data_IF_663095330717
#
_entry.id   IF_663095330717
#
_cell.length_a   1.000
_cell.length_b   1.000
_cell.length_c   1.000
_cell.angle_alpha   90.00
_cell.angle_beta   90.00
_cell.angle_gamma   90.00
#
_symmetry.space_group_name_H-M   'P 1'
#
loop_
_entity.id
_entity.type
_entity.pdbx_description
1 polymer ?
#
# COMPACT_ATOMS: atom_id res chain seq x y z
N UNK A 1 -34.11 -1.28 7.64
CA UNK A 1 -33.54 -2.49 7.19
C UNK A 1 -31.89 -2.04 7.16
N UNK A 2 -30.88 -1.94 7.91
CA UNK A 2 -29.42 -1.42 6.91
C UNK A 2 -29.47 -2.10 6.53
N UNK A 3 -28.83 -1.88 5.02
CA UNK A 3 -28.55 -3.02 4.03
C UNK A 3 -26.59 -3.28 4.20
N UNK A 4 -26.05 -3.92 4.66
CA UNK A 4 -24.82 -4.02 5.16
C UNK A 4 -24.35 -3.44 3.57
N UNK A 5 -22.89 -2.90 3.83
CA UNK A 5 -22.31 -2.13 2.71
C UNK A 5 -21.01 -3.71 2.47
N UNK A 6 -21.23 -3.83 1.03
CA UNK A 6 -20.07 -4.60 0.41
C UNK A 6 -19.25 -4.22 0.23
N UNK A 7 -18.62 -3.01 0.94
CA UNK A 7 -17.26 -3.07 0.90
C UNK A 7 -16.29 -3.56 2.22
N UNK A 8 -17.08 -4.37 3.28
CA UNK A 8 -16.40 -5.43 3.96
C UNK A 8 -15.86 -6.61 2.92
N UNK A 9 -16.82 -7.12 2.42
CA UNK A 9 -16.74 -8.48 1.91
C UNK A 9 -15.79 -8.13 0.77
N UNK A 10 -15.65 -6.92 -0.39
CA UNK A 10 -14.63 -7.20 -1.08
C UNK A 10 -12.95 -6.69 -0.27
N UNK A 11 -12.87 -5.63 0.95
CA UNK A 11 -11.70 -5.85 1.57
C UNK A 11 -11.25 -7.10 2.48
N UNK A 12 -12.36 -8.29 2.73
CA UNK A 12 -11.59 -9.38 3.34
C UNK A 12 -11.17 -10.26 2.14
N UNK A 13 -11.87 -9.80 0.75
CA UNK A 13 -11.13 -10.90 -0.37
C UNK A 13 -9.65 -10.19 -0.82
N UNK A 14 -9.64 -8.86 -0.25
CA UNK A 14 -8.21 -8.25 -0.89
C UNK A 14 -7.16 -8.62 -0.09
N UNK A 15 -7.55 -8.04 1.89
CA UNK A 15 -6.90 -8.81 2.65
C UNK A 15 -6.64 -10.30 1.93
N UNK A 16 -7.21 -11.56 1.97
CA UNK A 16 -7.39 -13.16 1.75
C UNK A 16 -5.90 -13.21 0.51
N UNK A 17 -6.31 -11.95 -0.33
CA UNK A 17 -5.29 -12.59 -1.66
C UNK A 17 -3.76 -12.15 -0.84
N UNK A 18 -3.65 -10.82 -0.40
CA UNK A 18 -2.68 -10.57 0.12
C UNK A 18 -1.90 -11.02 1.14
N UNK A 19 -2.59 -11.82 2.24
CA UNK A 19 -2.10 -13.15 2.74
C UNK A 19 -1.63 -14.03 2.33
N UNK A 20 -2.02 -14.59 0.83
CA UNK A 20 -1.79 -15.56 -0.08
C UNK A 20 -1.07 -15.44 -0.73
N UNK A 21 -0.17 -14.18 -0.96
CA UNK A 21 0.65 -14.18 -1.79
C UNK A 21 1.75 -15.45 -1.92
N UNK A 22 2.11 -16.16 -3.29
CA UNK A 22 2.98 -16.93 -3.09
C UNK A 22 4.61 -16.47 -2.82
N UNK A 23 5.40 -17.39 -2.27
CA UNK A 23 6.59 -16.72 -2.39
C UNK A 23 7.36 -16.55 -4.01
N UNK A 24 6.81 -16.84 -5.05
CA UNK A 24 7.29 -16.38 -5.89
C UNK A 24 6.44 -15.62 -6.72
N UNK A 25 6.37 -14.60 -7.24
CA UNK A 25 5.13 -13.46 -7.85
C UNK A 25 5.93 -13.24 -8.92
N UNK A 26 5.13 -12.40 -10.26
CA UNK A 26 5.10 -11.93 -11.57
C UNK A 26 4.91 -10.10 -11.07
N UNK A 27 5.65 -9.43 -11.70
CA UNK A 27 5.50 -8.05 -11.60
C UNK A 27 3.51 -7.88 -11.65
N UNK A 28 3.55 -8.16 -12.55
CA UNK A 28 1.92 -8.53 -13.06
C UNK A 28 1.13 -8.37 -11.65
N UNK A 29 1.04 -9.39 -10.88
CA UNK A 29 0.60 -10.05 -9.57
C UNK A 29 0.66 -8.91 -8.52
N UNK A 30 1.88 -8.10 -8.31
CA UNK A 30 1.62 -7.26 -7.40
C UNK A 30 1.32 -5.78 -7.82
N UNK A 31 1.14 -5.88 -9.07
CA UNK A 31 1.18 -4.45 -9.45
C UNK A 31 -0.59 -4.62 -9.46
N UNK A 32 -1.45 -5.92 -10.01
CA UNK A 32 -3.04 -6.19 -9.67
C UNK A 32 -3.54 -5.84 -8.40
N UNK A 33 -2.84 -6.68 -7.29
CA UNK A 33 -3.04 -6.32 -6.07
C UNK A 33 -2.79 -5.09 -5.40
N UNK A 34 -1.62 -3.96 -5.50
CA UNK A 34 -1.69 -2.99 -5.45
C UNK A 34 -3.14 -1.98 -6.02
N UNK A 35 -3.34 -2.26 -7.14
CA UNK A 35 -4.42 -1.39 -7.55
C UNK A 35 -5.82 -1.75 -7.19
N UNK A 36 -5.71 -3.08 -6.92
CA UNK A 36 -6.92 -3.90 -6.01
C UNK A 36 -6.96 -2.86 -4.87
N UNK A 37 -6.09 -2.79 -3.96
CA UNK A 37 -6.00 -2.41 -2.88
C UNK A 37 -6.36 -0.49 -3.04
N UNK A 38 -5.91 -0.23 -3.74
CA UNK A 38 -6.58 1.08 -3.99
C UNK A 38 -7.76 1.74 -4.85
N UNK A 39 -8.17 0.68 -5.53
CA UNK A 39 -9.63 0.75 -5.93
C UNK A 39 -10.37 0.81 -4.44
N UNK A 40 -10.15 -0.58 -3.55
CA UNK A 40 -11.14 -1.09 -3.15
C UNK A 40 -11.40 0.35 -1.75
N UNK A 41 -10.16 0.83 -1.71
CA UNK A 41 -10.05 1.70 -0.59
C UNK A 41 -10.34 3.11 -0.93
N UNK A 42 -10.54 3.49 -2.22
CA UNK A 42 -10.94 4.57 -2.86
C UNK A 42 -12.86 4.69 -3.00
N UNK A 43 -13.01 3.24 -2.88
CA UNK A 43 -14.55 2.51 -2.80
C UNK A 43 -15.56 3.00 -1.37
N UNK A 44 -14.58 2.59 -0.33
CA UNK A 44 -14.14 2.47 0.78
C UNK A 44 -14.64 4.03 1.49
N UNK A 45 -13.61 4.66 0.65
CA UNK A 45 -13.90 5.92 1.45
C UNK A 45 -15.00 7.00 0.57
N UNK A 46 -15.62 6.92 -0.29
CA UNK A 46 -16.52 7.71 -1.40
C UNK A 46 -17.67 6.72 -0.59
N UNK A 47 -17.86 5.60 0.74
CA UNK A 47 -18.52 4.81 0.51
C UNK A 47 -19.65 5.70 2.14
N UNK A 48 -20.30 5.89 2.17
CA UNK A 48 -21.28 7.17 2.79
C UNK A 48 -21.43 5.71 4.14
N UNK A 49 -21.67 4.50 4.53
CA UNK A 49 -21.79 3.55 4.81
C UNK A 49 -20.91 3.17 5.82
N UNK A 50 -19.14 3.25 5.07
CA UNK A 50 -18.00 3.06 5.93
C UNK A 50 -17.50 4.63 6.62
N UNK A 51 -18.15 5.69 6.00
CA UNK A 51 -17.73 7.06 6.99
C UNK A 51 -18.44 6.74 8.37
N UNK A 52 -19.78 6.73 7.96
CA UNK A 52 -21.08 6.96 8.87
C UNK A 52 -20.47 5.87 10.36
N UNK A 53 -19.95 4.75 9.93
CA UNK A 53 -20.21 3.38 10.79
C UNK A 53 -18.90 3.50 12.32
N UNK A 54 -19.20 3.69 12.62
CA UNK A 54 -17.52 3.17 14.09
C UNK A 54 -16.94 1.68 14.00
N UNK A 55 -17.83 0.87 12.99
CA UNK A 55 -17.25 -0.60 12.98
C UNK A 55 -16.93 -0.83 11.72
N UNK A 56 -16.84 0.22 10.73
CA UNK A 56 -16.47 -0.14 9.54
C UNK A 56 -15.59 -0.18 8.67
N UNK A 57 -15.54 -1.20 7.86
CA UNK A 57 -14.40 -1.78 7.24
C UNK A 57 -13.45 -0.88 7.01
N UNK A 58 -13.42 0.85 7.14
CA UNK A 58 -12.55 2.08 6.66
C UNK A 58 -11.43 1.81 7.38
N UNK A 59 -11.64 1.13 8.61
CA UNK A 59 -10.27 1.07 9.83
C UNK A 59 -9.34 -0.28 9.45
N UNK A 60 -9.68 -0.84 8.31
CA UNK A 60 -8.94 -1.74 7.98
C UNK A 60 -8.09 -1.54 6.63
N UNK A 61 -8.40 -0.12 6.24
CA UNK A 61 -7.86 0.19 5.12
C UNK A 61 -6.08 0.62 5.00
N UNK A 62 -5.94 1.12 6.15
CA UNK A 62 -4.17 1.30 6.60
C UNK A 62 -3.32 0.22 6.67
N UNK A 63 -4.45 -1.07 7.49
CA UNK A 63 -3.70 -2.50 7.29
C UNK A 63 -3.26 -3.08 5.89
N UNK A 64 -4.54 -2.44 4.87
CA UNK A 64 -4.43 -3.03 3.82
C UNK A 64 -3.83 -2.05 2.40
N UNK A 65 -3.32 -1.67 2.89
CA UNK A 65 -1.77 -0.57 2.30
C UNK A 65 -0.40 -0.75 2.46
N UNK A 66 -0.13 -0.85 4.02
CA UNK A 66 0.67 -1.52 4.48
C UNK A 66 1.19 -2.99 4.25
N UNK A 67 0.20 -3.79 4.24
CA UNK A 67 0.44 -4.70 3.78
C UNK A 67 1.08 -5.00 2.18
N UNK A 68 0.49 -4.26 1.78
CA UNK A 68 1.64 -3.90 0.08
C UNK A 68 2.76 -3.08 0.20
N UNK A 69 3.47 -2.44 1.40
CA UNK A 69 4.95 -2.36 1.08
C UNK A 69 5.70 -3.26 1.06
N UNK A 70 5.81 -4.69 1.78
CA UNK A 70 7.02 -5.51 1.22
C UNK A 70 6.83 -6.07 -0.27
N UNK A 71 5.69 -5.89 -0.43
CA UNK A 71 5.89 -6.12 -2.06
C UNK A 71 6.20 -5.29 -3.26
N UNK A 72 6.23 -4.12 -2.52
CA UNK A 72 6.68 -2.69 -3.38
C UNK A 72 8.23 -2.50 -2.98
N UNK A 73 8.26 -3.04 -1.57
CA UNK A 73 9.99 -2.88 -1.55
C UNK A 73 10.61 -4.28 -2.38
N UNK A 74 10.19 -5.56 -2.37
CA UNK A 74 10.05 -6.43 -3.30
C UNK A 74 10.08 -6.44 -5.14
N UNK A 75 9.77 -5.25 -5.51
CA UNK A 75 9.79 -4.87 -6.49
C UNK A 75 11.31 -3.96 -6.63
N UNK A 76 11.27 -3.02 -5.91
CA UNK A 76 12.23 -1.79 -6.21
C UNK A 76 13.98 -3.14 -5.75
N UNK A 77 13.68 -3.97 -5.08
CA UNK A 77 14.86 -4.77 -4.93
C UNK A 77 15.34 -5.90 -5.72
N UNK A 78 14.11 -6.30 -6.70
CA UNK A 78 14.37 -7.22 -7.77
C UNK A 78 14.74 -6.45 -9.03
N UNK A 79 14.14 -5.01 -8.80
CA UNK A 79 15.23 -4.07 -10.64
C UNK A 79 15.89 -3.70 -10.02
N UNK A 80 16.49 -3.42 -9.01
CA UNK A 80 17.44 -2.30 -8.45
C UNK A 80 17.24 -0.56 -8.76
N UNK A 81 15.81 -0.87 -8.06
CA UNK A 81 15.59 0.61 -8.77
C UNK A 81 16.51 1.26 -6.87
N UNK A 82 17.19 1.85 -6.68
CA UNK A 82 17.97 2.40 -5.53
C UNK A 82 17.85 1.62 -4.52
N UNK A 83 19.44 0.86 -4.35
CA UNK A 83 19.51 0.42 -3.24
C UNK A 83 20.84 1.15 -2.23
N UNK A 84 20.40 2.30 -1.73
CA UNK A 84 21.39 2.48 -0.19
C UNK A 84 21.47 1.07 0.52
N UNK A 85 22.54 0.53 0.63
CA UNK A 85 22.51 -0.66 1.51
C UNK A 85 22.37 -0.60 2.87
N UNK A 86 21.37 -1.12 3.41
CA UNK A 86 20.49 -0.95 4.54
C UNK A 86 19.39 -0.53 4.67
N UNK A 87 18.55 0.31 3.21
CA UNK A 87 17.63 1.13 3.67
C UNK A 87 16.87 -0.16 4.14
N UNK A 88 16.27 -1.33 3.42
CA UNK A 88 15.25 -2.18 3.96
C UNK A 88 15.73 -3.52 5.31
N UNK A 89 16.89 -2.78 5.96
CA UNK A 89 17.79 -3.76 6.52
C UNK A 89 16.63 -3.78 7.45
N UNK A 90 16.59 -5.07 7.99
CA UNK A 90 15.83 -5.07 9.27
C UNK A 90 15.72 -5.12 10.19
N UNK A 91 17.07 -4.67 10.83
CA UNK A 91 17.32 -3.54 11.75
C UNK A 91 16.42 -2.28 12.09
N UNK A 92 15.97 -1.48 11.26
CA UNK A 92 15.34 -0.15 11.14
C UNK A 92 13.83 -0.25 11.31
N UNK A 93 13.41 -1.84 11.14
CA UNK A 93 11.83 -1.78 11.60
C UNK A 93 11.91 -3.30 12.34
N UNK A 94 12.90 -3.92 12.72
CA UNK A 94 13.07 -4.71 14.29
C UNK A 94 12.42 -4.77 15.10
N UNK A 95 11.69 -4.00 15.56
CA UNK A 95 10.90 -3.75 16.77
C UNK A 95 9.37 -4.41 16.49
N UNK A 96 9.08 -5.34 16.95
CA UNK A 96 8.01 -5.97 16.20
C UNK A 96 7.48 -6.30 15.39
N UNK A 97 8.29 -6.38 14.38
CA UNK A 97 7.35 -7.03 12.89
C UNK A 97 7.98 -8.73 12.65
N UNK A 98 6.93 -9.29 12.29
CA UNK A 98 7.07 -10.68 12.13
C UNK A 98 7.70 -10.56 10.50
N UNK A 99 8.76 -11.63 10.46
CA UNK A 99 9.79 -11.49 9.50
C UNK A 99 9.47 -11.10 8.34
N UNK A 100 9.44 -10.38 7.19
CA UNK A 100 8.95 -10.24 5.95
C UNK A 100 9.43 -11.40 4.94
N UNK A 101 8.17 -12.11 4.27
CA UNK A 101 8.33 -12.80 3.65
C UNK A 101 8.87 -12.21 2.25
N UNK A 102 10.07 -13.54 2.39
CA UNK A 102 10.83 -14.04 1.28
C UNK A 102 10.27 -13.81 -0.06
N UNK A 103 10.43 -12.87 -0.83
CA UNK A 103 9.27 -12.80 -1.98
C UNK A 103 10.30 -12.80 -3.49
N UNK A 104 10.24 -13.66 -4.24
CA UNK A 104 11.30 -14.11 -5.30
C UNK A 104 10.49 -13.20 -6.77
N UNK A 105 10.65 -12.56 -7.18
CA UNK A 105 10.38 -11.83 -8.52
C UNK A 105 10.48 -12.77 -9.55
N UNK A 106 9.60 -12.70 -10.44
CA UNK A 106 9.94 -13.59 -11.54
C UNK A 106 10.65 -12.33 -12.84
N UNK A 107 11.51 -12.80 -12.86
CA UNK A 107 13.01 -11.52 -13.51
C UNK A 107 12.55 -11.03 -15.16
N UNK A 108 11.67 -12.26 -15.78
CA UNK A 108 10.74 -11.53 -17.34
C UNK A 108 9.88 -10.55 -17.33
N UNK A 109 9.90 -9.72 -17.44
CA UNK A 109 9.21 -8.88 -17.88
C UNK A 109 8.73 -8.78 -19.19
N UNK A 110 7.26 -8.32 -19.63
CA UNK A 110 6.24 -8.54 -21.14
C UNK A 110 5.60 -7.12 -20.73
N UNK A 111 5.72 -6.51 -22.28
CA UNK A 111 4.97 -5.32 -22.65
C UNK A 111 4.19 -5.81 -23.41
N UNK A 112 2.75 -6.46 -23.24
CA UNK A 112 1.67 -7.04 -24.30
C UNK A 112 3.14 -8.77 -25.08
N UNK A 113 3.12 -8.62 -26.02
CA UNK A 113 4.18 -10.02 -26.72
C UNK A 113 5.83 -9.66 -26.74
N UNK A 114 6.24 -8.70 -26.25
CA UNK A 114 7.78 -8.12 -26.21
C UNK A 114 8.17 -7.95 -24.73
N UNK A 115 9.41 -9.10 -24.99
CA UNK A 115 10.07 -8.95 -23.48
C UNK A 115 10.69 -8.20 -23.45
N UNK A 116 11.08 -7.07 -22.59
CA UNK A 116 11.89 -6.00 -22.14
C UNK A 116 13.20 -6.12 -21.35
N UNK A 117 13.97 -5.51 -22.13
CA UNK A 117 15.67 -5.61 -21.53
C UNK A 117 15.28 -5.46 -20.42
N UNK A 118 16.85 -5.59 -19.42
CA UNK A 118 17.07 -5.11 -18.02
C UNK A 118 17.14 -3.65 -17.58
N UNK A 119 17.41 -2.94 -18.58
CA UNK A 119 17.29 -1.37 -18.91
C UNK A 119 15.19 -0.97 -18.98
N UNK A 120 15.14 -1.44 -19.72
CA UNK A 120 13.17 -0.87 -20.22
C UNK A 120 12.27 -1.92 -19.09
N UNK A 121 12.83 -2.82 -18.58
CA UNK A 121 12.20 -3.48 -17.64
C UNK A 121 12.35 -2.25 -16.40
N UNK A 122 13.28 -1.77 -16.08
CA UNK A 122 13.64 -1.47 -14.29
C UNK A 122 12.71 0.33 -14.94
N UNK A 123 13.10 0.61 -15.84
CA UNK A 123 12.20 1.82 -16.28
C UNK A 123 10.48 1.61 -15.80
N UNK A 124 10.41 0.49 -16.61
CA UNK A 124 8.89 0.31 -16.61
C UNK A 124 7.65 0.33 -15.03
N UNK A 125 9.02 -0.28 -14.09
CA UNK A 125 8.61 -0.92 -12.74
C UNK A 125 9.03 0.24 -12.35
N UNK A 126 10.20 1.22 -12.33
CA UNK A 126 9.91 2.47 -11.79
C UNK A 126 8.66 3.31 -12.30
N UNK A 127 8.73 3.40 -13.22
CA UNK A 127 7.23 4.56 -13.49
C UNK A 127 5.99 4.07 -12.88
N UNK A 128 5.86 2.58 -13.17
CA UNK A 128 4.33 2.01 -12.22
C UNK A 128 4.89 2.01 -10.91
N UNK A 129 5.73 2.25 -10.20
CA UNK A 129 6.13 1.94 -8.56
C UNK A 129 5.52 3.51 -8.89
N UNK A 130 6.12 4.44 -9.19
CA UNK A 130 6.01 5.79 -8.61
C UNK A 130 4.53 6.22 -8.93
N UNK A 131 4.07 5.80 -9.69
CA UNK A 131 2.52 5.80 -10.05
C UNK A 131 1.58 5.17 -8.92
N UNK A 132 2.09 3.80 -8.26
CA UNK A 132 1.28 3.59 -6.99
C UNK A 132 1.60 3.31 -5.62
N UNK A 133 2.84 4.12 -5.85
CA UNK A 133 3.35 5.10 -4.24
C UNK A 133 2.26 6.89 -4.48
N UNK A 134 2.55 7.27 -5.48
CA UNK A 134 1.64 8.64 -5.47
C UNK A 134 -0.15 8.33 -5.05
N UNK A 135 -0.91 7.32 -5.47
CA UNK A 135 -2.19 6.32 -5.19
C UNK A 135 -2.02 6.36 -4.14
N UNK A 136 -1.10 5.48 -3.43
CA UNK A 136 -1.68 4.89 -1.75
C UNK A 136 -1.47 6.68 -0.82
N UNK A 137 -0.39 7.25 -1.53
CA UNK A 137 -0.49 8.43 -0.40
C UNK A 137 -1.35 9.32 -0.51
N UNK A 138 -2.16 9.78 -1.69
CA UNK A 138 -3.46 9.86 -2.08
C UNK A 138 -4.63 9.67 -1.00
N UNK A 139 -4.56 8.03 -1.42
CA UNK A 139 -5.43 7.86 -0.57
C UNK A 139 -5.39 7.50 1.44
N UNK A 140 -4.12 7.52 1.74
CA UNK A 140 -4.42 7.58 3.15
C UNK A 140 -4.60 8.82 3.81
N UNK A 141 -4.26 10.34 2.63
CA UNK A 141 -4.48 11.45 3.08
C UNK A 141 -5.88 11.53 2.87
N UNK A 142 -6.55 11.22 1.68
CA UNK A 142 -8.12 11.11 1.88
C UNK A 142 -9.03 10.27 3.05
N UNK A 143 -8.03 9.36 3.18
CA UNK A 143 -8.69 8.52 4.69
C UNK A 143 -8.36 9.53 6.28
N UNK A 144 -6.95 10.08 5.87
CA UNK A 144 -6.67 10.89 7.34
C UNK A 144 -8.07 11.93 7.35
N UNK A 145 -8.70 12.79 6.29
CA UNK A 145 -9.60 13.94 6.36
C UNK A 145 -10.81 13.49 6.37
N UNK A 146 -10.83 12.13 6.09
CA UNK A 146 -12.17 11.44 6.41
C UNK A 146 -12.28 11.29 8.25
N UNK A 147 -11.32 10.61 8.54
CA UNK A 147 -11.01 10.76 9.89
C UNK A 147 -11.02 11.46 11.34
N UNK A 148 -10.65 12.95 10.43
CA UNK A 148 -10.88 13.97 11.07
C UNK A 148 -11.94 14.12 11.21
N UNK A 149 -13.04 14.40 10.38
CA UNK A 149 -14.82 14.84 10.07
C UNK A 149 -14.79 13.57 11.23
N UNK A 150 -14.82 12.75 11.41
CA UNK A 150 -15.32 11.86 12.04
C UNK A 150 -14.90 11.82 13.35
N UNK A 151 -13.97 12.48 13.85
CA UNK A 151 -13.34 12.66 15.09
C UNK A 151 -13.89 14.00 15.85
N UNK A 152 -14.51 15.06 14.80
CA UNK A 152 -14.76 16.50 15.19
C UNK A 152 -15.96 16.51 15.36
N UNK A 153 -16.90 15.13 14.78
CA UNK A 153 -18.00 15.02 15.12
C UNK A 153 -18.60 14.54 16.46
N UNK A 154 -19.49 15.10 17.30
CA UNK A 154 -19.75 15.14 18.85
C UNK A 154 -20.92 13.90 19.16
N UNK A 155 -20.60 12.63 18.09
CA UNK A 155 -21.34 11.42 18.34
C UNK A 155 -20.85 10.20 18.09
N UNK A 156 -19.72 10.11 18.13
CA UNK A 156 -18.50 8.94 18.11
C UNK A 156 -18.83 8.47 19.59
N UNK A 157 -19.44 7.23 19.95
CA UNK A 157 -19.17 6.55 21.71
C UNK A 157 -17.74 6.40 21.62
N UNK A 158 -16.80 6.21 23.14
CA UNK A 158 -16.11 6.32 23.73
C UNK A 158 -15.02 5.51 23.18
N UNK A 159 -15.52 4.02 22.85
CA UNK A 159 -14.58 2.88 22.54
C UNK A 159 -14.63 3.01 20.78
N UNK A 160 -15.08 3.92 19.64
CA UNK A 160 -15.03 3.98 18.63
C UNK A 160 -13.89 4.98 18.24
N UNK A 161 -14.22 5.94 19.38
CA UNK A 161 -12.71 7.12 19.23
C UNK A 161 -11.42 6.06 19.36
N UNK A 162 -11.51 5.54 20.17
CA UNK A 162 -10.01 5.00 20.49
C UNK A 162 -9.69 4.31 19.48
N UNK A 163 -10.56 3.47 18.33
CA UNK A 163 -10.45 2.58 17.33
C UNK A 163 -9.76 4.00 16.34
N UNK A 164 -10.37 4.82 16.09
CA UNK A 164 -10.55 6.02 14.78
C UNK A 164 -8.98 6.34 14.98
N UNK A 165 -8.57 6.91 16.64
CA UNK A 165 -7.38 7.52 16.98
C UNK A 165 -5.49 6.07 16.48
N UNK A 166 -6.05 5.32 16.73
CA UNK A 166 -5.40 4.37 16.36
C UNK A 166 -5.32 4.15 15.03
N UNK A 167 -6.04 4.21 14.22
CA UNK A 167 -6.81 4.34 12.73
C UNK A 167 -5.66 5.78 11.91
N UNK A 168 -5.74 6.99 12.51
CA UNK A 168 -5.42 8.07 12.70
C UNK A 168 -3.91 7.85 12.14
N UNK A 169 -3.27 7.44 13.54
CA UNK A 169 -1.54 6.97 13.80
C UNK A 169 -0.99 5.50 12.98
N UNK A 170 -1.64 4.94 12.47
CA UNK A 170 -2.06 3.96 11.07
C UNK A 170 -1.66 4.30 10.37
N UNK A 171 -2.48 5.60 9.50
CA UNK A 171 -2.39 6.11 8.31
C UNK A 171 -1.03 7.12 8.68
N UNK A 172 -1.07 7.79 9.68
CA UNK A 172 0.30 8.66 9.45
C UNK A 172 1.93 7.75 9.17
N UNK A 173 1.93 6.59 10.01
CA UNK A 173 2.61 5.57 9.81
C UNK A 173 2.73 5.26 8.47
N UNK A 174 1.62 4.63 8.35
CA UNK A 174 1.69 4.50 6.84
C UNK A 174 2.18 5.13 5.71
N UNK A 175 1.39 6.50 5.72
CA UNK A 175 2.02 7.82 4.91
C UNK A 175 3.83 7.85 4.96
N UNK A 176 4.01 7.64 6.05
CA UNK A 176 5.56 8.21 6.72
C UNK A 176 6.41 7.10 5.82
N UNK A 177 6.15 5.49 5.59
CA UNK A 177 6.86 4.76 4.89
C UNK A 177 6.43 4.80 3.19
N UNK A 178 5.29 5.26 3.29
CA UNK A 178 5.32 5.30 1.33
C UNK A 178 6.21 6.59 1.24
N UNK A 179 6.15 7.62 1.50
CA UNK A 179 6.93 8.97 1.81
C UNK A 179 8.33 8.28 1.49
N UNK A 180 9.22 7.84 2.23
CA UNK A 180 10.46 7.28 2.65
C UNK A 180 10.61 6.20 1.23
N UNK A 181 9.45 5.18 0.85
CA UNK A 181 10.07 4.24 -0.62
C UNK A 181 9.39 5.43 -1.49
N UNK A 182 8.69 6.87 -1.88
CA UNK A 182 8.78 7.42 -2.83
C UNK A 182 9.94 8.09 -3.33
N UNK A 183 10.76 8.40 -2.26
CA UNK A 183 12.41 8.85 -2.16
C UNK A 183 13.37 7.90 -2.77
N UNK A 184 13.30 7.03 -2.90
CA UNK A 184 14.02 5.76 -2.89
C UNK A 184 13.71 5.82 -4.78
N UNK A 185 12.55 5.67 -4.98
CA UNK A 185 11.77 5.70 -6.51
C UNK A 185 12.09 7.17 -7.37
N UNK A 186 12.65 8.07 -6.50
CA UNK A 186 12.95 9.66 -7.12
C UNK A 186 14.29 9.56 -7.72
N UNK A 187 15.40 9.24 -6.40
CA UNK A 187 16.78 9.53 -5.86
C UNK A 187 16.97 9.36 -6.94
N UNK A 188 17.02 8.30 -7.78
CA UNK A 188 18.25 7.90 -9.21
C UNK A 188 18.02 8.47 -10.09
N UNK A 189 17.41 9.34 -10.23
CA UNK A 189 17.24 10.79 -11.41
C UNK A 189 18.67 11.45 -11.66
N UNK A 190 19.26 11.39 -10.37
CA UNK A 190 20.35 12.50 -10.32
C UNK A 190 21.64 11.71 -10.93
N UNK A 191 22.03 10.66 -10.64
CA UNK A 191 22.87 9.62 -10.72
C UNK A 191 23.26 9.20 -12.33
N UNK A 192 22.99 10.06 -13.53
CA UNK A 192 22.93 9.52 -14.60
C UNK A 192 23.46 10.67 -15.57
N UNK A 193 23.29 11.85 -15.03
CA UNK A 193 24.20 12.79 -15.37
C UNK A 193 25.71 13.01 -15.56
N UNK A 194 26.60 12.29 -15.68
CA UNK A 194 28.03 12.52 -14.86
C UNK A 194 28.52 12.02 -16.61
#
# INVERSE_FOLDING_TARGET
>A
MDIPCKCSLEALKVMGDLQNIQAVVDVETILNLTHRVWLQGNTMIQCENCIKMAQSSIVTLPALSDGCLPLLEALCAAYDISTQPGFFDSAMLAFEQPASPIICIRNQVFLGRTQLDDYEARLLVRTLLARDLIRFVELMEALKEALTVLLDGNHVHRNAMATFRACESSVESTISRLAVLMQVVEGDCDAGMS
#
